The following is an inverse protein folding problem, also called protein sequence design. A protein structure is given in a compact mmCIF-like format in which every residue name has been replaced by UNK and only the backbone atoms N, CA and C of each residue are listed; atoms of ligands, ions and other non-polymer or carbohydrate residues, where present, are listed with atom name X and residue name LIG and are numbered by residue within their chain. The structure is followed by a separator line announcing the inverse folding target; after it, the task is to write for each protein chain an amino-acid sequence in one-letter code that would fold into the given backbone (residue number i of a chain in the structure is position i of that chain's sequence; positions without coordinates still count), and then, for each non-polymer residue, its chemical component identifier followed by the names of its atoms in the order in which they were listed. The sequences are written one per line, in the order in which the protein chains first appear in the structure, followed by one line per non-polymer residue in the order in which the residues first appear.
data_IF_724211892122
#
_entry.id   IF_724211892122
#
_cell.length_a   1.000
_cell.length_b   1.000
_cell.length_c   1.000
_cell.angle_alpha   90.00
_cell.angle_beta   90.00
_cell.angle_gamma   90.00
#
_symmetry.space_group_name_H-M   'P 1'
#
loop_
_entity.id
_entity.type
_entity.pdbx_description
1 polymer ?
#
# COMPACT_ATOMS: atom_id res chain seq x y z
N UNK A 1 1.75 13.64 9.30
CA UNK A 1 1.17 12.24 8.15
C UNK A 1 1.86 11.29 8.80
N UNK A 2 0.57 10.49 9.39
CA UNK A 2 0.74 8.93 9.30
C UNK A 2 1.59 8.37 8.27
N UNK A 3 2.24 7.59 9.03
CA UNK A 3 2.45 6.61 7.92
C UNK A 3 1.76 5.51 7.16
N UNK A 4 1.00 5.41 5.98
CA UNK A 4 0.15 4.20 5.30
C UNK A 4 1.40 2.55 4.90
N UNK A 5 0.68 1.68 5.80
CA UNK A 5 1.03 0.33 5.64
C UNK A 5 0.38 -0.46 4.85
N UNK A 6 0.86 -0.46 3.48
CA UNK A 6 0.27 -1.43 3.23
C UNK A 6 0.42 -3.24 3.33
N UNK A 7 -0.58 -3.94 3.26
CA UNK A 7 0.09 -5.48 3.43
C UNK A 7 -0.89 -6.25 2.84
N UNK A 8 -0.67 -6.82 1.57
CA UNK A 8 -0.82 -8.15 0.98
C UNK A 8 -1.46 -9.42 1.90
N UNK A 9 -2.75 -9.41 1.11
CA UNK A 9 -3.89 -10.81 1.95
C UNK A 9 -2.74 -12.05 1.47
N UNK A 10 -2.60 -11.81 0.58
CA UNK A 10 -1.37 -13.09 -0.35
C UNK A 10 -0.62 -12.69 -1.39
N UNK A 11 0.75 -13.08 -1.79
CA UNK A 11 1.51 -12.91 -2.97
C UNK A 11 0.59 -12.68 -4.41
N UNK A 12 1.18 -11.81 -4.97
CA UNK A 12 0.50 -11.22 -6.34
C UNK A 12 -0.88 -10.39 -6.16
N UNK A 13 -1.16 -10.03 -5.28
CA UNK A 13 -2.68 -9.22 -4.89
C UNK A 13 -2.50 -7.88 -5.32
N UNK A 14 -1.19 -7.38 -5.47
CA UNK A 14 -0.81 -6.17 -6.24
C UNK A 14 -0.32 -5.18 -5.00
N UNK A 15 0.24 -5.42 -4.20
CA UNK A 15 0.96 -4.55 -2.78
C UNK A 15 1.57 -3.44 -3.01
N UNK A 16 2.89 -4.20 -3.69
CA UNK A 16 3.75 -2.90 -4.47
C UNK A 16 3.27 -2.05 -5.23
N UNK A 17 2.08 -2.45 -6.01
CA UNK A 17 1.46 -0.95 -6.90
C UNK A 17 0.66 -0.42 -6.31
N UNK A 18 0.34 -0.98 -5.25
CA UNK A 18 -0.92 0.09 -4.49
C UNK A 18 -0.18 1.16 -3.82
N UNK A 19 0.58 0.90 -3.03
CA UNK A 19 2.58 1.31 -2.39
C UNK A 19 2.64 2.35 -3.72
N UNK A 20 3.47 1.99 -4.74
CA UNK A 20 3.46 3.03 -5.34
C UNK A 20 2.90 3.86 -5.93
N UNK A 21 1.57 3.48 -5.83
CA UNK A 21 0.47 4.46 -6.71
C UNK A 21 -0.03 5.64 -5.06
N UNK A 22 -0.10 4.70 -4.67
CA UNK A 22 0.00 5.68 -3.13
C UNK A 22 1.38 6.92 -2.99
N UNK A 23 2.31 6.62 -3.04
CA UNK A 23 3.69 7.02 -3.07
C UNK A 23 3.91 8.25 -3.66
N UNK A 24 3.32 8.35 -5.03
CA UNK A 24 3.15 9.13 -6.13
C UNK A 24 2.05 9.48 -5.99
N UNK A 25 1.06 9.64 -5.61
CA UNK A 25 -0.08 10.35 -4.97
C UNK A 25 0.30 11.55 -4.07
N UNK A 26 1.38 10.95 -2.82
CA UNK A 26 1.78 12.06 -2.05
C UNK A 26 2.55 12.81 -2.50
N UNK A 27 3.22 12.92 -3.74
CA UNK A 27 4.53 13.58 -4.19
C UNK A 27 3.48 15.31 -4.24
N UNK A 28 2.03 15.39 -4.41
CA UNK A 28 1.33 16.25 -4.79
C UNK A 28 1.51 17.32 -3.51
N UNK A 29 1.78 17.03 -1.97
CA UNK A 29 2.06 17.52 -1.09
C UNK A 29 3.78 17.94 -0.57
N UNK A 30 4.57 17.16 -1.50
CA UNK A 30 6.09 17.20 -1.51
C UNK A 30 6.98 15.96 -1.50
N UNK A 31 8.37 15.98 -1.58
CA UNK A 31 9.06 14.43 -1.44
C UNK A 31 8.42 13.44 -0.94
N UNK A 32 8.07 12.41 -1.52
CA UNK A 32 7.12 11.03 -0.90
C UNK A 32 8.61 9.40 -0.50
N UNK A 33 8.79 9.23 0.45
CA UNK A 33 9.93 8.61 0.81
C UNK A 33 8.79 7.28 1.15
N UNK A 34 9.21 6.13 0.58
CA UNK A 34 8.98 4.76 0.74
C UNK A 34 9.89 3.43 0.76
N UNK A 35 8.81 2.88 2.15
CA UNK A 35 10.26 1.39 2.49
C UNK A 35 9.67 0.25 1.51
N UNK A 36 10.25 -0.82 1.79
CA UNK A 36 9.66 -2.17 0.96
C UNK A 36 10.33 -3.50 1.99
N UNK A 37 9.51 -4.10 2.34
CA UNK A 37 10.08 -5.75 2.37
C UNK A 37 10.97 -5.91 1.44
N UNK A 38 10.76 -6.03 -0.20
CA UNK A 38 11.47 -6.70 -0.69
C UNK A 38 12.04 -5.30 -1.87
N UNK A 39 13.25 -4.90 -1.58
CA UNK A 39 13.61 -3.43 -2.39
C UNK A 39 14.03 -3.38 -3.89
N UNK A 40 14.68 -4.65 -3.98
CA UNK A 40 15.36 -5.27 -5.34
C UNK A 40 13.96 -5.50 -6.01
N UNK A 41 12.78 -6.03 -5.97
CA UNK A 41 11.41 -6.39 -6.83
C UNK A 41 10.82 -5.05 -6.89
N UNK A 42 10.58 -3.92 -6.09
CA UNK A 42 10.05 -2.56 -6.16
C UNK A 42 10.90 -2.09 -7.15
N UNK A 43 12.32 -1.93 -6.94
CA UNK A 43 13.21 -1.11 -7.93
C UNK A 43 12.63 -1.69 -9.40
N UNK A 44 12.44 -3.36 -9.41
CA UNK A 44 12.28 -3.86 -10.57
C UNK A 44 10.76 -3.74 -11.46
N UNK A 45 10.06 -3.45 -10.41
CA UNK A 45 8.55 -2.91 -10.84
C UNK A 45 8.59 -1.58 -11.11
N UNK A 46 9.35 -0.51 -11.40
CA UNK A 46 9.25 0.71 -11.84
C UNK A 46 10.86 0.89 -12.53
N UNK A 47 11.16 -0.22 -13.03
CA UNK A 47 12.26 -0.07 -14.39
C UNK A 47 13.66 0.96 -13.78
N UNK A 48 14.15 0.65 -12.76
CA UNK A 48 15.65 1.20 -11.68
C UNK A 48 16.09 -0.64 -11.56
N UNK A 49 17.40 -0.30 -11.18
CA UNK A 49 17.82 -1.08 -10.50
C UNK A 49 18.38 -1.02 -8.83
N UNK A 50 17.70 -1.57 -7.65
CA UNK A 50 18.25 -1.70 -6.32
C UNK A 50 20.05 -1.76 -5.81
N UNK A 51 20.57 -0.85 -5.77
CA UNK A 51 22.33 -0.50 -5.44
C UNK A 51 22.49 -0.57 -3.93
N UNK A 52 21.97 0.95 -3.44
CA UNK A 52 22.30 1.34 -2.19
C UNK A 52 21.29 2.16 -1.74
N UNK A 53 20.43 2.27 -0.30
CA UNK A 53 19.89 3.48 -0.03
C UNK A 53 19.90 4.72 0.17
N UNK A 54 19.64 5.68 -0.54
CA UNK A 54 18.24 5.94 -0.69
C UNK A 54 18.62 5.62 -2.23
N UNK A 55 17.51 5.19 -3.00
CA UNK A 55 17.31 4.95 -4.43
C UNK A 55 16.44 5.76 -5.04
N UNK A 56 16.37 6.87 -5.84
CA UNK A 56 14.87 7.58 -6.09
C UNK A 56 14.55 6.92 -7.30
N UNK A 57 13.20 6.34 -7.17
CA UNK A 57 12.34 5.58 -8.16
C UNK A 57 12.21 6.42 -8.78
N UNK A 58 11.33 7.80 -8.40
CA UNK A 58 10.92 8.44 -9.80
C UNK A 58 11.31 9.86 -9.81
N UNK A 59 10.50 11.10 -9.98
CA UNK A 59 10.76 12.38 -9.41
C UNK A 59 9.69 12.42 -7.44
N UNK A 60 10.46 12.91 -7.30
CA UNK A 60 9.47 12.87 -5.69
C UNK A 60 9.13 11.66 -5.17
N UNK A 61 9.83 10.99 -5.18
CA UNK A 61 9.27 8.81 -4.92
C UNK A 61 10.67 8.83 -4.47
N UNK A 62 11.16 8.36 -3.26
CA UNK A 62 12.80 7.84 -2.72
C UNK A 62 12.35 6.62 -2.12
N UNK A 63 13.21 5.78 -2.41
CA UNK A 63 13.35 3.99 -1.75
C UNK A 63 14.09 4.45 -0.39
N UNK A 64 13.86 4.21 0.49
CA UNK A 64 14.79 4.16 1.83
C UNK A 64 14.73 3.30 3.11
N UNK A 65 15.30 2.96 4.18
CA UNK A 65 15.30 2.10 5.07
C UNK A 65 13.72 2.54 5.95
N UNK A 66 13.13 0.87 6.20
CA UNK A 66 12.16 1.57 7.41
C UNK A 66 12.72 2.47 8.22
N UNK A 67 12.02 3.68 8.49
CA UNK A 67 12.61 4.60 9.76
C UNK A 67 11.40 5.43 9.98
N UNK A 68 10.88 6.02 11.12
CA UNK A 68 10.17 7.08 11.78
C UNK A 68 9.91 8.01 11.00
N UNK A 69 8.83 8.55 10.46
CA UNK A 69 8.64 10.23 9.68
C UNK A 69 8.14 9.54 8.06
N UNK A 70 8.59 8.26 7.54
CA UNK A 70 8.24 8.02 6.32
C UNK A 70 6.74 7.92 5.87
N UNK A 71 6.35 7.79 4.38
CA UNK A 71 4.75 8.19 4.16
C UNK A 71 4.23 6.76 3.94
N UNK A 72 5.07 5.95 3.40
CA UNK A 72 4.57 4.54 2.72
C UNK A 72 5.19 3.40 2.79
N UNK A 73 4.59 2.21 3.42
CA UNK A 73 5.41 1.39 3.62
C UNK A 73 4.77 -0.31 2.66
N UNK A 74 5.37 -0.91 1.67
CA UNK A 74 4.88 -2.20 1.14
C UNK A 74 5.60 -3.67 1.95
N UNK A 75 4.65 -3.10 3.06
CA UNK A 75 4.86 -4.71 4.49
C UNK A 75 4.99 -6.08 3.39
N UNK A 76 4.81 -6.72 2.13
CA UNK A 76 4.62 -7.55 1.75
C UNK A 76 3.13 -8.31 1.72
N UNK A 77 3.86 -9.54 2.39
CA UNK A 77 1.81 -10.46 2.82
C UNK A 77 1.93 -10.31 4.33
N UNK A 78 0.60 -11.08 4.31
CA UNK A 78 -0.06 -11.25 5.91
C UNK A 78 1.08 -12.55 6.50
N UNK A 79 1.06 -13.41 5.49
CA UNK A 79 1.76 -15.05 5.31
C UNK A 79 3.03 -14.50 6.11
N UNK A 80 4.26 -13.10 5.31
CA UNK A 80 5.19 -13.37 5.93
C UNK A 80 5.01 -12.31 7.06
N UNK A 81 4.13 -11.32 7.34
CA UNK A 81 4.19 -10.66 8.39
C UNK A 81 4.30 -11.03 9.50
N UNK A 82 3.94 -12.98 10.00
CA UNK A 82 4.02 -13.46 10.96
C UNK A 82 5.29 -14.34 11.62
N UNK A 83 5.97 -14.56 10.05
CA UNK A 83 7.08 -15.35 9.71
C UNK A 83 8.31 -14.68 9.87
N UNK A 84 8.09 -13.07 9.55
CA UNK A 84 8.87 -12.18 10.52
C UNK A 84 8.42 -10.96 10.89
N UNK A 85 8.33 -11.15 12.25
CA UNK A 85 8.46 -8.98 12.93
C UNK A 85 8.76 -8.41 12.08
N UNK A 86 8.37 -7.30 11.62
CA UNK A 86 9.00 -6.20 10.59
C UNK A 86 10.77 -5.87 10.53
N UNK A 87 11.63 -6.81 10.25
CA UNK A 87 12.99 -6.37 10.07
C UNK A 87 13.40 -6.17 11.80
N UNK A 88 14.04 -7.26 12.18
CA UNK A 88 15.01 -7.79 12.90
C UNK A 88 15.52 -6.55 14.51
N UNK A 89 13.88 -5.86 14.53
CA UNK A 89 13.62 -4.32 15.64
C UNK A 89 13.22 -5.44 16.50
N UNK A 90 13.62 -4.78 18.10
CA UNK A 90 12.96 -5.20 19.52
C UNK A 90 11.69 -5.58 19.09
N UNK A 91 11.02 -6.74 19.47
CA UNK A 91 9.58 -6.67 19.70
C UNK A 91 8.62 -5.51 19.89
N UNK A 92 9.39 -4.88 21.03
CA UNK A 92 8.85 -3.79 21.59
C UNK A 92 9.00 -2.65 20.90
N UNK A 93 9.55 -2.37 19.80
CA UNK A 93 9.90 -0.96 18.65
C UNK A 93 9.04 -1.57 17.30
N UNK A 94 8.80 -3.00 17.79
CA UNK A 94 8.16 -3.45 16.30
C UNK A 94 6.43 -3.29 16.42
N UNK A 95 6.16 -3.31 17.54
CA UNK A 95 4.48 -3.07 18.56
C UNK A 95 4.38 -1.46 18.68
N UNK A 96 5.32 -0.48 18.99
CA UNK A 96 5.32 0.88 18.74
C UNK A 96 5.09 1.23 17.66
N UNK A 97 6.02 0.82 16.79
CA UNK A 97 5.73 0.93 14.97
C UNK A 97 4.55 1.11 14.92
N UNK A 98 3.63 -0.08 15.07
CA UNK A 98 2.98 -0.75 14.85
C UNK A 98 1.70 0.18 15.20
N UNK A 99 1.64 0.77 16.07
CA UNK A 99 0.54 1.65 16.57
C UNK A 99 0.34 3.04 16.18
N UNK A 100 1.48 3.09 15.34
CA UNK A 100 1.60 4.56 14.64
C UNK A 100 1.29 4.84 13.27
N UNK A 101 0.96 3.31 12.85
CA UNK A 101 0.75 3.59 11.01
C UNK A 101 -0.77 3.19 11.23
N UNK A 102 -0.67 3.39 9.61
CA UNK A 102 -2.38 3.36 9.05
C UNK A 102 -2.37 1.67 8.52
N UNK A 103 -2.45 0.88 8.81
CA UNK A 103 -2.86 -0.59 8.46
C UNK A 103 -3.79 -0.94 7.48
N UNK A 104 -3.31 -1.29 5.97
CA UNK A 104 -4.24 -1.09 5.03
C UNK A 104 -4.05 -2.53 4.17
N UNK A 105 -4.90 -3.36 4.33
CA UNK A 105 -5.06 -4.97 3.52
C UNK A 105 -4.95 -4.78 2.36
N UNK A 106 -4.51 -5.10 1.23
CA UNK A 106 -4.89 -5.67 0.13
C UNK A 106 -4.71 -6.82 -0.65
N UNK A 107 -6.42 -6.78 -0.73
CA UNK A 107 -7.17 -7.93 -1.59
C UNK A 107 -7.58 -7.87 -3.17
N UNK A 108 -6.69 -8.52 -3.52
CA UNK A 108 -6.97 -8.53 -5.12
C UNK A 108 -7.84 -10.04 -5.06
N UNK A 109 -9.34 -9.47 -6.46
CA UNK A 109 -9.78 -10.34 -6.39
C UNK A 109 -10.62 -11.10 -6.24
N UNK A 110 -11.51 -10.63 -4.78
CA UNK A 110 -11.65 -11.14 -3.61
C UNK A 110 -12.54 -12.74 -3.54
N UNK A 111 -12.13 -13.90 -3.60
CA UNK A 111 -12.71 -15.30 -2.97
C UNK A 111 -12.53 -15.48 -2.12
N UNK A 112 -12.68 -16.92 -1.92
CA UNK A 112 -13.27 -17.43 -0.45
C UNK A 112 -11.63 -17.47 0.33
N UNK A 113 -10.52 -17.98 -0.46
CA UNK A 113 -9.30 -18.21 -0.30
C UNK A 113 -8.94 -16.54 0.59
N UNK A 114 -8.55 -15.61 -0.02
CA UNK A 114 -8.51 -14.37 -0.01
C UNK A 114 -9.42 -13.83 1.32
N UNK A 115 -10.27 -13.79 1.11
CA UNK A 115 -11.32 -13.84 2.86
C UNK A 115 -10.87 -14.88 4.25
N UNK A 116 -10.57 -16.02 4.13
CA UNK A 116 -10.49 -16.76 4.82
C UNK A 116 -9.11 -16.39 5.52
N UNK A 117 -7.97 -16.05 4.57
CA UNK A 117 -6.57 -15.81 5.08
C UNK A 117 -6.96 -14.24 5.90
N UNK A 118 -7.91 -12.95 5.28
CA UNK A 118 -8.06 -11.94 6.05
C UNK A 118 -8.56 -12.48 7.18
N UNK A 119 -9.29 -13.46 7.37
CA UNK A 119 -10.19 -13.90 8.83
C UNK A 119 -9.57 -14.48 9.56
N UNK A 120 -8.50 -15.08 8.75
CA UNK A 120 -7.22 -16.09 10.30
C UNK A 120 -6.46 -15.33 10.53
N UNK A 121 -6.28 -14.17 9.90
CA UNK A 121 -5.18 -13.03 10.42
C UNK A 121 -5.91 -11.63 11.17
N UNK A 122 -6.14 -12.03 11.69
CA UNK A 122 -6.84 -10.85 12.72
C UNK A 122 -6.42 -10.14 13.51
N UNK A 123 -5.18 -10.42 14.21
CA UNK A 123 -3.90 -9.68 14.73
C UNK A 123 -3.10 -8.60 14.06
N UNK A 124 -2.99 -8.89 12.98
CA UNK A 124 -2.53 -7.99 11.37
C UNK A 124 -3.00 -6.32 11.98
N UNK A 125 -4.61 -6.49 12.27
CA UNK A 125 -5.14 -4.96 13.03
C UNK A 125 -5.27 -3.96 11.89
N UNK A 126 -5.75 -4.78 10.59
CA UNK A 126 -5.76 -3.46 9.68
C UNK A 126 -6.95 -3.08 10.09
N UNK A 127 -7.13 -1.40 9.61
CA UNK A 127 -7.74 -0.37 9.95
C UNK A 127 -8.82 -0.47 8.64
N UNK A 128 -8.17 -0.58 7.54
CA UNK A 128 -9.15 -0.71 6.00
C UNK A 128 -8.24 -1.81 5.27
N UNK A 129 -9.36 -1.93 3.90
CA UNK A 129 -8.94 -2.64 2.89
C UNK A 129 -8.95 -1.96 1.46
N UNK A 130 -7.88 -1.51 0.98
CA UNK A 130 -7.80 -1.62 -0.38
C UNK A 130 -8.45 -3.00 -1.80
N UNK A 131 -9.44 -3.05 -2.25
CA UNK A 131 -9.20 -4.18 -3.46
C UNK A 131 -9.11 -3.66 -4.44
N UNK A 132 -8.50 -4.44 -4.78
CA UNK A 132 -8.18 -4.30 -6.38
C UNK A 132 -9.04 -5.29 -7.15
N UNK A 133 -9.90 -4.40 -7.62
CA UNK A 133 -11.61 -5.59 -8.31
C UNK A 133 -10.53 -6.39 -9.95
N UNK A 134 -10.75 -7.62 -9.85
CA UNK A 134 -10.24 -8.22 -10.74
C UNK A 134 -11.92 -9.11 -11.22
N UNK A 135 -12.06 -8.27 -13.56
CA UNK A 135 -13.05 -8.91 -13.90
C UNK A 135 -13.35 -10.54 -13.51
N UNK A 136 -13.98 -11.34 -13.50
CA UNK A 136 -15.15 -12.51 -13.37
C UNK A 136 -14.44 -12.96 -11.65
N UNK A 137 -14.47 -12.35 -10.95
CA UNK A 137 -15.03 -12.87 -9.52
C UNK A 137 -15.78 -13.05 -9.16
N UNK A 138 -16.23 -13.89 -8.20
CA UNK A 138 -17.40 -13.95 -7.63
C UNK A 138 -18.44 -13.07 -6.75
N UNK A 139 -16.59 -12.54 -5.94
CA UNK A 139 -16.76 -11.48 -4.64
C UNK A 139 -16.92 -10.28 -5.19
N UNK A 140 -17.22 -9.02 -4.38
CA UNK A 140 -17.14 -8.02 -4.24
C UNK A 140 -16.77 -7.01 -3.39
N UNK A 141 -16.59 -6.07 -3.60
CA UNK A 141 -16.32 -5.11 -2.08
C UNK A 141 -17.20 -4.99 -1.05
N UNK A 142 -18.30 -5.23 -1.48
CA UNK A 142 -19.14 -5.07 -0.24
C UNK A 142 -19.42 -6.38 0.68
N UNK A 143 -18.89 -7.73 -0.25
CA UNK A 143 -18.81 -9.18 0.46
C UNK A 143 -17.72 -8.94 1.12
N UNK A 144 -16.72 -8.48 0.40
CA UNK A 144 -15.39 -7.99 1.18
C UNK A 144 -15.80 -7.58 2.96
N UNK A 145 -16.40 -6.05 2.59
CA UNK A 145 -17.09 -5.20 3.96
C UNK A 145 -17.62 -6.19 4.56
N UNK A 146 -18.83 -7.48 4.10
CA UNK A 146 -19.58 -7.79 4.96
C UNK A 146 -19.38 -8.75 5.93
N UNK A 147 -17.85 -9.63 5.19
CA UNK A 147 -17.25 -10.98 5.79
C UNK A 147 -16.12 -10.24 6.49
N UNK A 148 -15.86 -9.42 6.93
CA UNK A 148 -14.08 -9.15 7.45
C UNK A 148 -14.64 -8.24 8.63
N UNK A 149 -15.95 -7.49 7.92
CA UNK A 149 -16.10 -6.10 9.13
C UNK A 149 -15.00 -5.11 9.22
N UNK A 150 -14.30 -4.73 8.11
CA UNK A 150 -13.24 -3.57 7.72
C UNK A 150 -14.51 -2.87 6.94
N UNK A 151 -14.01 -1.81 6.80
CA UNK A 151 -13.93 -0.59 5.77
C UNK A 151 -13.01 -0.99 4.46
N UNK A 152 -13.71 -1.00 3.44
CA UNK A 152 -12.62 -0.80 2.28
C UNK A 152 -12.09 0.59 1.90
N UNK A 153 -11.54 0.64 1.53
CA UNK A 153 -11.20 2.78 1.75
C UNK A 153 -11.14 2.89 0.19
N UNK A 154 -10.42 1.94 -0.31
CA UNK A 154 -10.39 2.29 -1.95
C UNK A 154 -10.46 0.61 -2.67
N UNK A 155 -11.42 1.05 -4.06
CA UNK A 155 -11.26 0.23 -5.31
C UNK A 155 -10.59 0.47 -6.02
N UNK A 156 -9.21 -0.68 -6.39
CA UNK A 156 -8.64 -0.42 -8.00
C UNK A 156 -8.84 -1.65 -8.66
N UNK A 157 -9.35 -0.95 -10.05
CA UNK A 157 -9.27 -2.19 -11.48
C UNK A 157 -7.91 -2.92 -11.47
N UNK A 158 -8.19 -3.91 -11.49
CA UNK A 158 -7.01 -4.31 -11.97
C UNK A 158 -7.33 -4.63 -13.64
N UNK A 159 -6.69 -3.89 -14.75
CA UNK A 159 -6.77 -3.69 -15.88
C UNK A 159 -5.28 -4.06 -16.73
N UNK A 160 -5.19 -4.67 -17.74
CA UNK A 160 -3.94 -4.87 -18.69
C UNK A 160 -3.31 -3.80 -18.96
N UNK A 161 -4.14 -2.29 -18.74
CA UNK A 161 -2.87 -1.24 -18.62
C UNK A 161 -1.83 -0.84 -17.61
N UNK A 162 -2.70 -0.75 -16.33
CA UNK A 162 -1.85 -1.23 -14.93
C UNK A 162 -0.53 -2.18 -15.21
N UNK A 163 -1.01 -3.33 -15.78
CA UNK A 163 0.10 -4.22 -15.95
C UNK A 163 1.46 -4.04 -17.30
N UNK A 164 0.45 -3.49 -18.32
CA UNK A 164 2.20 -2.90 -19.12
C UNK A 164 2.47 -1.76 -18.87
N UNK A 165 1.86 -1.25 -18.05
CA UNK A 165 3.14 0.01 -17.50
C UNK A 165 4.00 -0.04 -16.30
N UNK A 166 3.78 -1.40 -15.79
CA UNK A 166 4.71 -1.96 -14.59
C UNK A 166 5.48 -2.69 -15.61
N UNK A 167 5.26 -3.63 -16.27
CA UNK A 167 6.36 -4.16 -17.17
C UNK A 167 7.22 -3.60 -18.07
N UNK A 168 6.69 -2.27 -19.18
CA UNK A 168 7.29 -1.38 -19.14
C UNK A 168 8.14 -0.47 -18.36
N UNK A 169 8.71 -0.38 -17.28
CA UNK A 169 9.05 0.03 -16.03
C UNK A 169 8.71 1.68 -15.86
N UNK A 170 7.53 1.50 -16.38
CA UNK A 170 6.97 3.22 -16.74
C UNK A 170 5.30 3.56 -15.87
N UNK A 171 5.49 2.89 -14.71
CA UNK A 171 4.15 2.64 -13.86
C UNK A 171 4.48 3.89 -13.12
N UNK A 172 5.43 4.07 -12.32
CA UNK A 172 5.49 5.81 -11.81
C UNK A 172 5.56 6.83 -12.90
N UNK A 173 5.84 6.94 -13.46
CA UNK A 173 5.48 8.24 -14.80
C UNK A 173 4.20 8.31 -15.58
N UNK A 174 3.67 6.92 -15.41
CA UNK A 174 1.93 6.90 -15.85
C UNK A 174 0.86 6.89 -14.67
N UNK A 175 1.39 6.49 -13.51
CA UNK A 175 0.22 6.10 -12.41
C UNK A 175 -0.49 7.42 -11.99
N UNK A 176 -0.04 8.43 -12.06
CA UNK A 176 -0.96 9.43 -12.05
C UNK A 176 -1.97 10.11 -13.07
N UNK A 177 -2.06 9.13 -13.97
CA UNK A 177 -3.30 9.39 -14.88
C UNK A 177 -4.11 8.12 -15.26
N UNK A 178 -3.53 7.13 -14.79
CA UNK A 178 -4.48 6.19 -14.58
C UNK A 178 -5.51 6.45 -13.48
N UNK A 179 -7.04 6.71 -14.28
CA UNK A 179 -8.19 5.92 -13.63
C UNK A 179 -8.56 4.74 -12.65
N UNK A 180 -7.82 3.92 -12.85
CA UNK A 180 -7.79 2.58 -11.79
C UNK A 180 -7.57 3.02 -10.12
N UNK A 181 -6.51 3.86 -9.86
CA UNK A 181 -6.36 4.68 -8.66
C UNK A 181 -6.97 5.97 -8.33
N UNK A 182 -7.98 5.97 -9.04
CA UNK A 182 -9.00 7.56 -8.47
C UNK A 182 -9.15 7.58 -7.21
N UNK A 183 -10.15 6.47 -6.64
CA UNK A 183 -10.58 6.65 -5.91
C UNK A 183 -9.50 6.18 -4.67
N UNK A 184 -8.44 5.38 -4.73
CA UNK A 184 -6.81 5.37 -3.85
C UNK A 184 -6.56 7.05 -3.40
N UNK A 185 -6.52 7.90 -4.60
CA UNK A 185 -6.24 9.23 -4.96
C UNK A 185 -7.22 9.74 -3.63
N UNK A 186 -8.24 9.80 -4.20
CA UNK A 186 -9.25 10.79 -3.59
C UNK A 186 -9.09 10.16 -2.14
N UNK A 187 -9.16 9.00 -1.40
CA UNK A 187 -9.01 8.66 -0.34
C UNK A 187 -7.66 9.38 0.56
N UNK A 188 -6.50 9.01 -0.21
CA UNK A 188 -5.32 9.61 0.41
C UNK A 188 -5.60 11.41 0.80
N UNK A 189 -5.88 12.32 -0.21
CA UNK A 189 -6.47 13.72 0.08
C UNK A 189 -7.15 13.80 0.99
N UNK A 190 -8.33 13.13 1.14
CA UNK A 190 -8.99 12.94 2.36
C UNK A 190 -7.66 12.71 3.65
N UNK A 191 -7.41 11.94 3.80
CA UNK A 191 -6.29 11.70 4.88
C UNK A 191 -5.19 12.74 5.08
N UNK A 192 -4.72 13.86 4.20
CA UNK A 192 -3.89 14.62 3.96
C UNK A 192 -4.73 15.83 4.47
N UNK A 193 -5.87 16.14 4.76
CA UNK A 193 -6.52 17.22 4.39
C UNK A 193 -7.15 16.67 5.83
N UNK A 194 -7.40 15.85 6.77
CA UNK A 194 -8.07 15.84 7.86
C UNK A 194 -6.51 15.94 8.76
N UNK A 195 -5.55 15.81 8.42
CA UNK A 195 -4.27 16.24 9.21
C UNK A 195 -4.14 17.65 9.28
N UNK A 196 -4.09 18.19 8.25
CA UNK A 196 -3.76 19.63 8.36
C UNK A 196 -4.45 20.53 9.51
N UNK A 197 -3.78 21.10 10.58
CA UNK A 197 -4.72 21.64 11.42
C UNK A 197 -5.57 22.69 11.19
N UNK A 198 -6.82 22.96 11.74
CA UNK A 198 -6.77 23.74 12.23
C UNK A 198 -6.46 24.81 12.30
N UNK A 199 -5.78 25.93 11.70
CA UNK A 199 -4.63 26.55 11.60
C UNK A 199 -5.30 27.67 11.16
N UNK A 200 -6.49 28.30 11.45
CA UNK A 200 -7.23 28.99 10.69
C UNK A 200 -8.14 29.77 11.59
N UNK A 201 -8.34 29.32 13.10
CA UNK A 201 -9.32 30.72 14.07
C UNK A 201 -8.37 30.39 15.51
N UNK A 202 -7.48 31.90 15.45
CA UNK A 202 -6.92 32.16 16.28
C UNK A 202 -6.85 33.61 16.40
#
# INVERSE_FOLDING_TARGET
MQTIEFIGVRGGHGTTTVALAAAATLVAGGPTDIAAHDPDALCVAVGTVFDDLPVRLAEGVYLKPDAPGLQVVDAGTLEQYLDLGPFDDDPAQAVLCARERLRIGVLRGPDYVGLRTLCAHQEAQLDGIVVVSEAGRALDHRDVEHVTGRRVVAVVDHTPHVARAIDAGLFLRRCSRLREFAQLRSWIAQLTAEEAPCAAHA
#
